data_IF_919382087225
#
_entry.id   IF_919382087225
#
_cell.length_a   1.000
_cell.length_b   1.000
_cell.length_c   1.000
_cell.angle_alpha   90.00
_cell.angle_beta   90.00
_cell.angle_gamma   90.00
#
_symmetry.space_group_name_H-M   'P 1'
#
loop_
_entity.id
_entity.type
_entity.pdbx_description
1 polymer ?
#
# COMPACT_ATOMS: atom_id res chain seq x y z
N UNK A 1 -9.60 -62.61 -0.41
CA UNK A 1 -9.44 -61.56 -0.43
C UNK A 1 -8.36 -61.23 -1.98
N UNK A 2 -8.67 -60.70 -2.65
CA UNK A 2 -7.97 -60.41 -3.82
C UNK A 2 -7.62 -58.95 -4.38
N UNK A 3 -6.67 -58.95 -4.84
CA UNK A 3 -5.68 -57.99 -5.29
C UNK A 3 -6.41 -56.99 -6.33
N UNK A 4 -5.51 -55.98 -6.34
CA UNK A 4 -5.61 -55.42 -7.89
C UNK A 4 -4.81 -56.41 -8.75
N UNK A 5 -4.86 -56.18 -10.09
CA UNK A 5 -4.16 -55.86 -11.13
C UNK A 5 -4.50 -55.63 -12.74
N UNK A 6 -4.50 -55.01 -13.39
CA UNK A 6 -4.23 -54.19 -14.69
C UNK A 6 -4.60 -55.43 -15.71
N UNK A 7 -5.90 -54.71 -17.00
CA UNK A 7 -5.06 -55.68 -18.07
C UNK A 7 -5.83 -53.84 -18.90
N UNK A 8 -4.93 -53.59 -20.29
CA UNK A 8 -4.68 -52.67 -20.80
C UNK A 8 -5.44 -53.18 -22.03
N UNK A 9 -5.83 -52.69 -23.69
CA UNK A 9 -5.64 -52.42 -24.85
C UNK A 9 -7.36 -52.09 -25.10
N UNK A 10 -7.23 -51.22 -26.26
CA UNK A 10 -6.57 -50.49 -27.03
C UNK A 10 -7.73 -49.67 -27.97
N UNK A 11 -7.60 -48.05 -28.30
CA UNK A 11 -8.14 -47.81 -29.52
C UNK A 11 -9.21 -48.30 -30.40
N UNK A 12 -10.58 -47.43 -30.76
CA UNK A 12 -11.00 -46.91 -31.81
C UNK A 12 -11.16 -45.62 -31.75
N UNK A 13 -11.01 -44.82 -32.51
CA UNK A 13 -11.23 -43.28 -33.29
C UNK A 13 -12.55 -43.57 -34.33
N UNK A 14 -13.37 -43.65 -34.05
CA UNK A 14 -14.79 -42.72 -35.54
C UNK A 14 -15.48 -41.35 -35.00
N UNK A 15 -14.49 -40.75 -35.71
CA UNK A 15 -15.40 -39.42 -36.39
C UNK A 15 -16.39 -40.04 -37.07
N UNK A 16 -17.82 -38.79 -36.53
CA UNK A 16 -19.05 -38.54 -36.91
C UNK A 16 -19.12 -37.09 -37.07
N UNK A 17 -19.01 -36.67 -38.33
CA UNK A 17 -19.74 -35.22 -39.45
C UNK A 17 -20.76 -35.38 -39.06
N UNK A 18 -21.73 -34.61 -38.89
CA UNK A 18 -23.41 -34.17 -39.27
C UNK A 18 -23.19 -32.96 -38.93
N UNK A 19 -23.67 -31.74 -39.86
CA UNK A 19 -24.02 -31.78 -41.32
C UNK A 19 -25.24 -30.70 -41.21
N UNK A 20 -24.63 -29.19 -40.48
CA UNK A 20 -25.32 -28.41 -40.72
C UNK A 20 -26.33 -27.73 -41.61
N UNK A 21 -28.01 -27.81 -41.79
CA UNK A 21 -28.83 -28.16 -42.80
C UNK A 21 -28.97 -26.72 -42.90
N UNK A 22 -28.81 -25.85 -43.53
CA UNK A 22 -29.06 -24.00 -43.67
C UNK A 22 -30.75 -24.47 -44.37
N UNK A 23 -31.20 -23.67 -44.09
CA UNK A 23 -32.68 -23.62 -44.26
C UNK A 23 -32.36 -22.18 -44.96
N UNK A 24 -31.99 -22.17 -46.30
CA UNK A 24 -32.88 -21.24 -48.06
C UNK A 24 -33.86 -20.56 -47.62
N UNK A 25 -34.43 -19.63 -46.83
CA UNK A 25 -35.17 -18.64 -47.59
C UNK A 25 -35.15 -17.76 -48.66
N UNK A 26 -36.05 -18.02 -49.80
CA UNK A 26 -36.51 -17.78 -51.08
C UNK A 26 -36.69 -16.08 -51.07
N UNK A 27 -36.03 -15.23 -51.38
CA UNK A 27 -36.62 -13.76 -51.70
C UNK A 27 -36.33 -13.98 -54.10
N UNK A 28 -37.96 -13.76 -53.79
CA UNK A 28 -37.61 -13.85 -55.45
C UNK A 28 -37.63 -12.49 -56.00
N UNK A 29 -36.57 -12.49 -57.17
CA UNK A 29 -36.48 -11.42 -58.08
C UNK A 29 -36.25 -12.10 -59.76
N UNK A 30 -36.85 -11.06 -60.77
CA UNK A 30 -37.32 -11.46 -61.96
C UNK A 30 -35.80 -11.42 -62.95
N UNK A 31 -35.81 -12.37 -63.67
CA UNK A 31 -34.50 -12.98 -64.73
C UNK A 31 -35.07 -11.90 -65.51
N UNK A 32 -33.77 -10.80 -66.78
CA UNK A 32 -33.41 -10.73 -67.68
C UNK A 32 -33.79 -9.37 -68.43
N UNK A 33 -32.37 -8.99 -69.12
CA UNK A 33 -31.31 -9.05 -69.59
C UNK A 33 -30.27 -8.42 -69.49
N UNK A 34 -29.19 -9.00 -69.72
CA UNK A 34 -27.13 -8.46 -70.10
C UNK A 34 -27.40 -7.20 -70.89
N UNK A 35 -26.39 -7.05 -70.43
CA UNK A 35 -25.83 -5.43 -70.62
C UNK A 35 -23.97 -5.40 -70.33
N UNK A 36 -22.96 -6.31 -70.66
CA UNK A 36 -21.64 -5.92 -70.86
C UNK A 36 -21.03 -4.53 -70.75
N UNK A 37 -20.59 -4.36 -69.94
CA UNK A 37 -18.63 -3.76 -70.02
C UNK A 37 -18.25 -3.58 -68.44
N UNK A 38 -17.18 -4.45 -68.99
CA UNK A 38 -16.31 -4.81 -67.70
C UNK A 38 -15.67 -3.75 -67.48
N UNK A 39 -15.65 -3.93 -65.77
CA UNK A 39 -14.67 -3.62 -64.81
C UNK A 39 -14.38 -4.06 -63.80
N UNK A 40 -12.96 -5.08 -63.96
CA UNK A 40 -12.94 -5.50 -62.04
C UNK A 40 -12.96 -4.94 -60.90
N UNK A 41 -14.06 -4.68 -59.87
CA UNK A 41 -13.24 -4.60 -59.21
C UNK A 41 -13.32 -5.41 -58.02
N UNK A 42 -12.15 -6.13 -57.73
CA UNK A 42 -12.44 -7.16 -56.32
C UNK A 42 -11.87 -6.72 -54.74
N UNK A 43 -12.02 -5.51 -54.98
CA UNK A 43 -11.29 -4.84 -53.53
C UNK A 43 -12.17 -4.21 -52.70
N UNK A 44 -13.34 -4.38 -52.78
CA UNK A 44 -14.03 -3.83 -52.18
C UNK A 44 -15.16 -5.24 -51.07
N UNK A 45 -14.60 -6.31 -51.37
CA UNK A 45 -15.10 -7.34 -50.35
C UNK A 45 -13.89 -7.89 -49.60
N UNK A 46 -12.69 -7.62 -50.08
CA UNK A 46 -11.55 -7.71 -49.20
C UNK A 46 -11.39 -6.50 -48.08
N UNK A 47 -11.79 -5.23 -48.29
CA UNK A 47 -11.92 -3.97 -47.88
C UNK A 47 -12.71 -4.21 -45.92
N UNK A 48 -14.35 -5.05 -46.36
CA UNK A 48 -14.91 -5.13 -45.47
C UNK A 48 -14.85 -6.10 -44.23
N UNK A 49 -13.74 -7.22 -44.35
CA UNK A 49 -13.48 -8.11 -43.41
C UNK A 49 -12.45 -7.67 -43.03
N UNK A 50 -11.73 -7.04 -43.39
CA UNK A 50 -10.16 -6.20 -42.49
C UNK A 50 -11.50 -4.75 -42.09
N UNK A 51 -12.21 -4.50 -42.50
CA UNK A 51 -13.07 -3.59 -41.56
C UNK A 51 -13.58 -4.05 -40.67
N UNK A 52 -14.37 -4.75 -40.56
CA UNK A 52 -15.01 -5.65 -39.54
C UNK A 52 -14.39 -5.88 -38.41
N UNK A 53 -12.88 -6.40 -38.73
CA UNK A 53 -11.77 -7.16 -37.93
C UNK A 53 -10.87 -5.53 -36.86
N UNK A 54 -10.89 -4.64 -37.51
CA UNK A 54 -10.49 -3.44 -37.34
C UNK A 54 -11.71 -3.04 -35.86
N UNK A 55 -12.77 -2.42 -36.67
CA UNK A 55 -14.01 -2.37 -35.58
C UNK A 55 -14.39 -3.14 -34.54
N UNK A 56 -14.44 -4.88 -34.69
CA UNK A 56 -14.72 -5.37 -33.47
C UNK A 56 -13.52 -5.47 -32.66
N UNK A 57 -11.81 -5.42 -33.02
CA UNK A 57 -10.57 -4.62 -32.22
C UNK A 57 -10.96 -3.53 -31.68
N UNK A 58 -11.48 -2.78 -31.88
CA UNK A 58 -11.87 -1.05 -31.37
C UNK A 58 -13.00 -1.32 -30.89
N UNK A 59 -14.11 -1.94 -30.99
CA UNK A 59 -15.26 -2.23 -29.83
C UNK A 59 -14.19 -3.08 -28.60
N UNK A 60 -13.63 -3.78 -28.99
CA UNK A 60 -13.22 -4.64 -27.63
C UNK A 60 -12.37 -3.37 -26.64
N UNK A 61 -11.59 -2.28 -27.49
CA UNK A 61 -11.21 -1.75 -26.61
C UNK A 61 -11.48 -0.65 -25.93
N UNK A 62 -13.04 -0.15 -26.37
CA UNK A 62 -14.15 0.25 -26.05
C UNK A 62 -14.85 -0.35 -24.93
N UNK A 63 -14.88 -1.61 -24.81
CA UNK A 63 -15.54 -2.27 -23.37
C UNK A 63 -14.06 -2.28 -22.75
N UNK A 64 -13.32 -2.57 -22.62
CA UNK A 64 -11.92 -2.59 -21.77
C UNK A 64 -12.13 -1.44 -20.96
N UNK A 65 -12.12 0.07 -21.83
CA UNK A 65 -12.52 1.30 -21.30
C UNK A 65 -13.54 1.21 -20.17
N UNK A 66 -14.50 1.19 -21.11
CA UNK A 66 -15.60 1.05 -19.89
C UNK A 66 -16.18 0.29 -19.18
N UNK A 67 -15.19 -0.92 -18.84
CA UNK A 67 -15.14 -1.84 -17.80
C UNK A 67 -13.83 -1.11 -16.80
N UNK A 68 -12.70 -0.87 -17.20
CA UNK A 68 -11.80 0.04 -16.59
C UNK A 68 -12.40 1.36 -15.56
N UNK A 69 -12.98 2.34 -16.28
CA UNK A 69 -13.88 3.54 -15.88
C UNK A 69 -14.87 2.81 -14.80
N UNK A 70 -15.50 1.48 -14.96
CA UNK A 70 -16.83 1.07 -14.16
C UNK A 70 -16.00 0.54 -12.97
N UNK A 71 -15.08 -0.23 -13.08
CA UNK A 71 -13.94 -0.45 -11.61
C UNK A 71 -13.33 0.78 -11.04
N UNK A 72 -12.99 1.12 -11.53
CA UNK A 72 -12.36 2.75 -10.84
C UNK A 72 -13.47 3.38 -10.43
N UNK A 73 -14.56 3.98 -10.90
CA UNK A 73 -15.97 4.38 -10.07
C UNK A 73 -16.10 3.62 -8.87
N UNK A 74 -16.17 2.44 -8.51
CA UNK A 74 -16.63 1.17 -7.86
C UNK A 74 -15.34 1.73 -6.65
N UNK A 75 -14.10 1.62 -7.07
CA UNK A 75 -13.02 1.18 -6.14
C UNK A 75 -12.99 3.22 -5.75
N UNK A 76 -13.36 4.40 -5.90
CA UNK A 76 -13.19 5.41 -5.89
C UNK A 76 -14.27 5.47 -4.85
N UNK A 77 -15.42 4.82 -5.01
CA UNK A 77 -17.29 5.44 -3.66
C UNK A 77 -16.84 4.08 -2.74
N UNK A 78 -15.92 3.52 -2.98
CA UNK A 78 -15.22 2.40 -1.95
C UNK A 78 -14.09 2.92 -0.83
N UNK A 79 -13.24 3.69 -1.59
CA UNK A 79 -12.84 4.81 -0.85
C UNK A 79 -13.31 5.74 0.01
N UNK A 80 -14.11 6.25 -0.42
CA UNK A 80 -14.71 7.40 -0.17
C UNK A 80 -15.59 7.17 1.27
N UNK A 81 -16.38 6.09 0.74
CA UNK A 81 -16.73 5.55 1.59
C UNK A 81 -16.45 4.86 3.27
N UNK A 82 -15.14 4.33 3.14
CA UNK A 82 -14.01 4.29 4.06
C UNK A 82 -13.61 5.16 4.59
N UNK A 83 -13.19 6.00 4.25
CA UNK A 83 -13.07 7.55 4.61
C UNK A 83 -14.05 8.10 5.53
N UNK A 84 -15.70 7.39 5.60
CA UNK A 84 -16.49 7.63 6.81
C UNK A 84 -16.65 6.74 7.77
N UNK A 85 -15.44 5.93 8.09
CA UNK A 85 -15.43 4.93 9.13
C UNK A 85 -14.45 5.26 10.19
N UNK A 86 -14.65 5.52 11.28
CA UNK A 86 -13.75 5.67 12.06
C UNK A 86 -13.18 4.47 12.81
N UNK A 87 -11.43 4.94 12.41
CA UNK A 87 -10.45 3.71 12.83
C UNK A 87 -10.17 2.30 11.84
N UNK A 88 -10.09 3.18 10.50
CA UNK A 88 -9.44 1.78 9.48
C UNK A 88 -8.62 1.07 10.03
N UNK A 89 -8.73 -0.29 9.20
CA UNK A 89 -7.47 -1.26 9.33
C UNK A 89 -6.54 -0.97 8.31
N UNK A 90 -5.19 -0.74 8.78
CA UNK A 90 -4.45 0.05 8.43
C UNK A 90 -3.09 -1.45 7.83
N UNK A 91 -2.57 -0.98 6.90
CA UNK A 91 -1.18 -1.77 6.65
C UNK A 91 -0.12 -1.41 7.14
N UNK A 92 1.03 -2.27 6.88
CA UNK A 92 2.44 -1.72 6.67
C UNK A 92 2.90 -1.98 5.82
N UNK A 93 3.73 -1.04 5.38
CA UNK A 93 4.59 -1.21 4.18
C UNK A 93 6.27 -0.49 4.41
N UNK A 94 7.45 -1.30 4.57
CA UNK A 94 8.46 -0.45 4.67
C UNK A 94 9.39 -0.13 3.42
N UNK A 95 9.67 1.02 3.30
CA UNK A 95 10.30 1.88 2.43
C UNK A 95 12.05 1.30 2.86
N UNK A 96 12.95 0.74 2.18
CA UNK A 96 14.26 1.35 2.53
C UNK A 96 14.94 2.85 2.04
N UNK A 97 15.83 3.33 2.67
CA UNK A 97 16.29 4.38 2.54
C UNK A 97 18.19 4.38 2.91
N UNK A 98 18.44 5.14 1.79
CA UNK A 98 20.09 5.36 2.25
C UNK A 98 20.29 6.12 3.24
N UNK A 99 19.47 7.14 3.14
CA UNK A 99 20.17 8.73 3.90
C UNK A 99 18.63 9.28 4.32
N UNK A 100 18.05 9.20 5.64
CA UNK A 100 16.92 9.89 6.52
C UNK A 100 17.23 11.20 6.38
N UNK A 101 16.30 12.27 6.74
CA UNK A 101 16.30 13.82 7.13
C UNK A 101 16.78 13.50 8.78
N UNK A 102 17.82 14.34 8.87
CA UNK A 102 18.56 14.34 10.09
C UNK A 102 17.78 14.96 10.75
N UNK A 103 16.71 14.44 12.03
CA UNK A 103 16.06 14.16 12.73
C UNK A 103 16.13 15.42 13.87
N UNK A 104 15.74 16.17 14.59
CA UNK A 104 15.72 16.86 15.77
C UNK A 104 15.73 16.20 17.08
N UNK A 105 16.81 16.52 17.77
CA UNK A 105 17.00 16.07 19.31
C UNK A 105 16.48 16.93 19.93
N UNK A 106 15.39 17.20 21.01
CA UNK A 106 15.32 18.08 21.90
C UNK A 106 15.61 17.73 23.33
N UNK A 107 16.14 18.29 24.03
CA UNK A 107 16.65 17.59 25.25
C UNK A 107 16.04 18.65 26.31
N UNK A 108 16.00 18.46 27.37
CA UNK A 108 15.28 19.09 28.52
C UNK A 108 16.55 19.16 29.75
N UNK A 109 17.55 19.40 29.57
CA UNK A 109 18.92 19.25 30.72
C UNK A 109 18.33 19.37 32.01
N UNK A 110 17.39 20.84 31.76
CA UNK A 110 16.99 21.33 33.18
C UNK A 110 18.59 22.12 33.98
N UNK A 111 18.91 21.63 34.88
CA UNK A 111 20.06 22.07 35.61
C UNK A 111 21.22 21.22 35.20
N UNK A 112 21.16 20.02 34.46
CA UNK A 112 22.27 19.60 33.90
C UNK A 112 22.94 20.64 32.78
N UNK A 113 24.46 20.28 32.27
CA UNK A 113 24.74 21.07 31.68
C UNK A 113 25.46 19.90 30.47
N UNK A 114 25.41 20.35 29.28
CA UNK A 114 25.87 19.64 27.95
C UNK A 114 27.49 19.69 27.94
N UNK A 115 28.06 18.59 28.14
CA UNK A 115 29.64 18.58 28.16
C UNK A 115 30.22 18.42 26.73
N UNK A 116 29.87 17.68 26.30
CA UNK A 116 30.75 17.30 24.62
C UNK A 116 29.33 16.64 23.86
N UNK A 117 29.11 17.12 22.67
CA UNK A 117 28.38 16.57 21.42
C UNK A 117 29.24 16.09 20.45
N UNK A 118 29.56 14.54 20.02
CA UNK A 118 30.22 13.88 18.88
C UNK A 118 29.55 13.48 17.60
N UNK A 119 29.54 13.92 16.30
CA UNK A 119 29.36 13.26 15.73
C UNK A 119 30.20 12.11 15.16
N UNK A 120 30.14 11.16 14.40
CA UNK A 120 31.11 10.05 14.27
C UNK A 120 31.57 10.61 13.00
N UNK A 121 30.84 10.88 12.16
CA UNK A 121 31.74 11.22 10.88
C UNK A 121 32.09 13.10 10.38
N UNK A 122 31.84 13.93 11.32
CA UNK A 122 31.60 14.96 11.11
C UNK A 122 32.25 16.06 12.45
N UNK A 123 33.67 16.43 12.39
CA UNK A 123 34.49 17.72 13.18
C UNK A 123 33.39 19.04 13.23
N UNK A 124 32.86 18.96 12.08
CA UNK A 124 32.38 20.03 11.38
C UNK A 124 30.56 20.82 12.44
N UNK A 125 31.23 21.80 13.01
CA UNK A 125 30.29 23.08 13.57
C UNK A 125 28.93 22.61 13.82
N UNK A 126 28.65 21.44 15.09
CA UNK A 126 27.18 21.49 15.71
C UNK A 126 26.67 22.67 15.93
N UNK A 127 25.17 23.25 14.65
CA UNK A 127 24.46 24.23 14.87
C UNK A 127 23.61 23.93 16.56
N UNK A 128 24.04 23.99 17.63
CA UNK A 128 23.02 23.81 18.55
C UNK A 128 22.49 25.42 18.52
N UNK A 129 21.10 25.42 19.11
CA UNK A 129 19.97 26.08 19.13
C UNK A 129 19.49 25.92 20.18
N UNK A 130 19.48 26.56 21.28
CA UNK A 130 19.10 26.62 22.54
C UNK A 130 17.74 27.26 22.44
N UNK A 131 16.21 26.85 22.59
CA UNK A 131 14.85 27.57 22.92
C UNK A 131 14.66 27.64 24.17
N UNK A 132 14.33 29.54 24.26
CA UNK A 132 14.05 29.64 25.88
C UNK A 132 12.45 29.33 26.45
N UNK A 133 12.05 28.33 25.97
CA UNK A 133 10.61 27.65 26.82
C UNK A 133 11.24 26.68 27.06
N UNK A 134 11.29 26.29 28.21
CA UNK A 134 11.99 25.42 29.40
C UNK A 134 13.56 25.24 29.34
N UNK A 135 13.73 25.67 28.72
CA UNK A 135 15.61 25.55 28.11
C UNK A 135 15.73 24.56 27.62
N UNK A 136 15.01 24.18 26.24
CA UNK A 136 15.50 23.08 25.21
C UNK A 136 16.49 23.15 24.90
N UNK A 137 17.35 21.89 24.91
CA UNK A 137 18.66 22.10 23.84
C UNK A 137 18.70 21.02 22.79
N UNK A 138 18.39 22.20 21.58
CA UNK A 138 18.54 21.22 20.26
C UNK A 138 19.48 20.36 19.81
N UNK A 139 19.31 19.35 19.29
CA UNK A 139 20.46 18.82 18.34
C UNK A 139 19.94 18.25 17.36
N UNK A 140 21.13 18.09 16.21
CA UNK A 140 21.29 17.26 15.20
C UNK A 140 21.31 15.70 14.92
N UNK A 141 19.90 14.89 14.77
CA UNK A 141 20.46 13.26 14.95
C UNK A 141 21.56 13.07 13.45
N UNK A 142 21.36 11.82 13.38
CA UNK A 142 22.12 11.15 12.51
C UNK A 142 20.98 10.82 11.25
N UNK A 143 21.70 10.90 10.21
CA UNK A 143 21.34 10.71 9.43
C UNK A 143 21.46 9.73 8.41
N UNK A 144 22.89 9.28 7.81
CA UNK A 144 23.54 8.11 6.99
C UNK A 144 23.50 6.62 7.80
N UNK A 145 22.60 5.99 7.92
CA UNK A 145 22.29 4.90 8.11
C UNK A 145 23.30 3.76 7.79
N UNK A 146 23.39 4.05 6.31
CA UNK A 146 24.68 2.87 6.05
C UNK A 146 26.39 2.78 6.44
N UNK A 147 26.38 3.77 7.16
CA UNK A 147 27.63 4.27 7.23
C UNK A 147 27.67 4.13 9.12
N UNK A 148 26.05 4.18 9.40
CA UNK A 148 26.45 3.73 10.90
C UNK A 148 26.37 5.06 11.70
N UNK A 149 26.22 6.09 11.15
CA UNK A 149 26.69 7.55 11.75
C UNK A 149 25.36 7.25 13.21
N UNK A 150 26.25 8.48 14.40
CA UNK A 150 26.23 7.98 15.54
C UNK A 150 26.29 9.58 16.58
N UNK A 151 25.44 9.56 16.98
CA UNK A 151 25.68 11.18 18.03
C UNK A 151 25.60 10.89 19.46
N UNK A 152 26.54 10.92 19.85
CA UNK A 152 27.08 10.87 21.31
C UNK A 152 27.30 12.02 21.88
N UNK A 153 26.34 12.07 23.23
CA UNK A 153 26.26 13.15 23.66
C UNK A 153 26.41 13.27 25.21
N UNK A 154 26.97 13.95 25.94
CA UNK A 154 27.37 13.94 27.36
C UNK A 154 26.73 15.03 28.26
N UNK A 155 26.41 14.99 29.23
CA UNK A 155 25.94 15.80 30.44
C UNK A 155 26.59 16.17 31.70
N UNK A 156 26.37 16.54 32.10
CA UNK A 156 26.89 16.75 33.80
C UNK A 156 25.90 17.56 34.46
N UNK A 157 25.52 17.01 35.46
CA UNK A 157 24.68 17.79 36.91
C UNK A 157 25.63 17.66 38.07
N UNK A 158 25.74 18.56 38.63
CA UNK A 158 26.46 19.29 39.89
C UNK A 158 25.31 18.62 40.88
N UNK A 159 25.54 17.87 42.10
CA UNK A 159 24.96 17.59 42.93
C UNK A 159 23.31 17.75 43.28
N UNK A 160 22.55 16.53 43.10
CA UNK A 160 21.25 16.87 42.87
C UNK A 160 20.80 15.80 44.58
N UNK A 161 20.12 16.36 44.87
CA UNK A 161 19.16 15.90 46.46
C UNK A 161 18.13 14.56 46.00
N UNK A 162 17.74 14.37 44.70
CA UNK A 162 17.27 13.24 44.05
C UNK A 162 17.77 12.11 43.82
N UNK A 163 17.09 11.05 44.57
CA UNK A 163 17.52 9.58 44.57
C UNK A 163 17.96 9.07 43.04
N UNK A 164 17.16 9.96 41.92
CA UNK A 164 17.42 9.28 40.64
C UNK A 164 16.93 10.70 39.99
N UNK A 165 18.56 10.79 38.98
CA UNK A 165 17.49 12.03 37.85
C UNK A 165 17.79 11.47 36.00
N UNK A 166 17.34 12.03 35.72
CA UNK A 166 16.67 11.70 34.56
C UNK A 166 16.66 12.84 33.45
N UNK A 167 17.26 12.98 32.49
CA UNK A 167 16.95 14.38 31.01
C UNK A 167 15.96 13.40 29.97
N UNK A 168 14.50 14.20 30.07
CA UNK A 168 14.13 14.45 28.91
C UNK A 168 14.77 14.65 27.58
N UNK A 169 13.70 13.76 26.84
CA UNK A 169 14.09 14.54 25.21
C UNK A 169 12.81 14.18 24.32
N UNK A 170 12.59 14.54 23.19
CA UNK A 170 11.76 14.75 22.44
C UNK A 170 12.50 14.82 20.55
N UNK A 171 11.99 13.94 20.27
CA UNK A 171 12.29 13.57 18.97
C UNK A 171 11.16 14.11 17.76
N UNK A 172 11.70 15.03 16.58
CA UNK A 172 11.04 15.34 15.43
C UNK A 172 11.51 15.34 14.79
N UNK A 173 10.71 14.77 13.07
CA UNK A 173 10.87 14.42 12.00
C UNK A 173 12.42 15.62 11.71
N UNK A 174 12.48 16.69 11.49
CA UNK A 174 13.90 17.52 10.26
C UNK A 174 13.77 18.78 10.94
N UNK A 175 15.01 18.50 11.77
CA UNK A 175 15.77 19.47 12.48
C UNK A 175 16.15 21.14 11.54
N UNK A 176 16.27 20.67 9.57
CA UNK A 176 15.85 21.67 9.33
C UNK A 176 15.01 22.14 8.85
N UNK A 177 13.58 21.82 8.94
CA UNK A 177 12.49 22.70 9.36
C UNK A 177 12.56 23.04 10.89
N UNK A 178 12.73 22.84 11.58
CA UNK A 178 13.28 23.61 12.74
C UNK A 178 14.04 24.95 13.16
N UNK A 179 15.10 24.27 12.15
CA UNK A 179 16.20 26.37 11.98
C UNK A 179 15.79 26.97 10.76
N UNK A 180 14.55 26.38 9.69
CA UNK A 180 14.02 27.58 8.84
C UNK A 180 12.96 28.00 9.51
N UNK A 181 12.36 27.35 10.55
CA UNK A 181 10.90 28.47 11.26
C UNK A 181 11.39 29.71 11.94
N UNK A 182 10.60 30.43 11.71
CA UNK A 182 10.31 31.92 11.93
C UNK A 182 10.33 31.84 13.68
N UNK A 183 9.24 30.99 14.06
CA UNK A 183 8.97 30.99 15.51
C UNK A 183 9.39 29.34 16.09
N UNK A 184 10.61 29.26 16.59
CA UNK A 184 10.96 28.00 16.99
C UNK A 184 9.98 27.75 18.68
N UNK A 185 9.84 28.89 18.94
CA UNK A 185 9.03 28.61 20.17
C UNK A 185 7.73 27.64 20.02
N UNK A 186 6.75 28.13 19.07
CA UNK A 186 5.70 27.47 18.57
C UNK A 186 6.06 26.61 18.18
N UNK A 187 7.17 25.97 17.15
CA UNK A 187 7.30 25.12 16.89
C UNK A 187 7.57 24.01 17.89
N UNK A 188 8.47 24.12 18.77
CA UNK A 188 8.38 23.57 20.29
C UNK A 188 7.40 22.77 20.57
N UNK A 189 6.24 23.92 20.72
CA UNK A 189 5.49 23.62 21.27
C UNK A 189 4.17 22.55 20.75
N UNK A 190 4.11 22.43 19.36
CA UNK A 190 3.65 21.85 18.48
C UNK A 190 3.97 20.34 18.38
N UNK A 191 5.48 20.18 18.55
CA UNK A 191 6.40 19.40 18.41
C UNK A 191 5.58 18.55 19.47
N UNK A 192 5.77 18.99 21.08
CA UNK A 192 5.48 18.31 22.44
C UNK A 192 4.04 18.40 21.91
N UNK A 193 3.22 18.44 21.43
CA UNK A 193 1.63 17.95 21.68
C UNK A 193 1.64 16.53 21.02
N UNK A 194 2.95 16.69 19.69
CA UNK A 194 2.82 15.75 18.37
C UNK A 194 3.38 14.49 18.70
N UNK A 195 4.78 14.73 19.26
CA UNK A 195 5.71 13.73 19.25
C UNK A 195 5.46 13.33 20.53
N UNK A 196 5.85 11.59 20.91
CA UNK A 196 6.54 11.30 22.14
C UNK A 196 7.31 11.65 22.90
N UNK A 197 7.83 11.99 23.97
CA UNK A 197 8.88 12.58 24.74
C UNK A 197 9.17 10.98 25.96
N UNK A 198 10.68 11.34 25.75
CA UNK A 198 11.33 10.16 26.22
C UNK A 198 12.54 10.51 27.13
N UNK A 199 12.61 9.52 28.08
CA UNK A 199 13.79 9.79 29.41
C UNK A 199 15.15 8.52 28.83
N UNK A 200 15.92 9.30 29.53
CA UNK A 200 17.79 8.60 29.80
C UNK A 200 17.77 8.53 30.89
N UNK A 201 18.31 8.00 31.90
CA UNK A 201 18.73 7.66 33.58
C UNK A 201 20.35 8.36 33.41
N UNK A 202 20.86 9.17 34.82
CA UNK A 202 21.96 9.22 34.92
C UNK A 202 22.77 7.74 34.97
N UNK A 203 24.64 8.00 34.97
CA UNK A 203 24.93 7.05 35.87
C UNK A 203 24.98 5.28 34.68
N UNK A 204 24.59 5.66 33.13
CA UNK A 204 24.43 4.41 32.16
C UNK A 204 24.85 5.53 31.14
N UNK A 205 25.42 4.68 30.17
CA UNK A 205 25.55 4.51 28.90
C UNK A 205 24.08 4.33 28.34
N UNK A 206 22.95 4.92 27.90
CA UNK A 206 21.75 4.98 26.89
C UNK A 206 22.40 4.93 25.44
N UNK A 207 21.90 3.33 24.85
CA UNK A 207 21.93 3.76 23.49
C UNK A 207 20.53 3.38 23.08
N UNK A 208 20.25 4.95 21.96
CA UNK A 208 19.02 4.75 21.37
C UNK A 208 19.21 4.53 20.32
N UNK A 209 18.46 3.34 19.68
CA UNK A 209 18.48 3.03 18.08
C UNK A 209 16.71 3.34 18.06
N UNK A 210 17.11 4.38 16.59
CA UNK A 210 15.68 5.19 16.41
C UNK A 210 15.11 4.09 15.21
N UNK A 211 13.67 4.42 15.35
CA UNK A 211 13.02 4.08 13.70
C UNK A 211 12.22 4.84 13.61
N UNK A 212 11.43 5.14 12.78
CA UNK A 212 10.50 6.49 11.79
C UNK A 212 9.35 5.54 11.47
N UNK A 213 8.30 5.91 11.96
CA UNK A 213 6.95 5.19 11.42
C UNK A 213 6.41 6.70 10.82
N UNK A 214 6.06 6.23 9.50
CA UNK A 214 5.30 7.67 8.90
C UNK A 214 3.31 7.23 8.61
N UNK A 215 2.38 7.70 9.04
CA UNK A 215 1.21 7.52 9.31
C UNK A 215 0.42 8.11 8.26
N UNK A 216 -0.15 7.65 7.24
CA UNK A 216 -1.16 8.67 6.51
C UNK A 216 -2.42 8.47 6.84
N UNK A 217 -2.88 9.37 7.48
CA UNK A 217 -4.23 9.70 7.98
C UNK A 217 -5.14 9.60 6.98
N UNK A 218 -6.15 10.04 6.94
CA UNK A 218 -7.27 9.74 6.47
C UNK A 218 -7.79 11.39 5.67
N UNK A 219 -7.48 11.87 6.00
CA UNK A 219 -7.50 13.50 5.58
C UNK A 219 -6.31 13.50 4.05
N UNK A 220 -5.39 12.92 4.24
CA UNK A 220 -4.08 13.03 3.31
C UNK A 220 -2.88 13.46 4.20
N UNK A 221 -3.36 13.79 5.20
CA UNK A 221 -1.93 14.24 6.27
C UNK A 221 -1.03 13.11 6.75
N UNK A 222 0.13 13.75 6.77
CA UNK A 222 1.21 12.46 7.49
C UNK A 222 1.93 12.54 8.60
N UNK A 223 1.01 11.96 9.41
CA UNK A 223 1.85 11.76 11.17
C UNK A 223 2.92 11.16 11.38
N UNK A 224 4.28 11.25 11.97
CA UNK A 224 5.51 11.09 12.29
C UNK A 224 5.80 10.53 13.65
N UNK A 225 5.71 9.15 13.50
CA UNK A 225 6.21 8.97 15.42
C UNK A 225 7.53 8.02 15.28
N UNK A 226 8.35 8.39 15.61
CA UNK A 226 9.39 7.83 16.23
C UNK A 226 9.29 6.38 16.93
N UNK A 227 9.76 5.16 16.65
CA UNK A 227 10.20 3.87 18.04
C UNK A 227 11.49 4.21 18.11
N UNK A 228 11.48 3.98 19.46
CA UNK A 228 12.94 3.23 19.89
C UNK A 228 13.18 2.50 20.96
N UNK A 229 14.45 1.58 20.72
CA UNK A 229 14.71 0.45 21.45
C UNK A 229 16.24 0.97 22.13
N UNK A 230 16.19 1.00 23.63
CA UNK A 230 16.91 1.72 24.25
C UNK A 230 17.44 0.38 24.84
N UNK A 231 19.41 0.32 25.06
CA UNK A 231 20.10 -0.31 25.25
C UNK A 231 20.57 0.08 26.78
N UNK A 232 21.13 -0.18 27.43
CA UNK A 232 21.23 0.47 28.97
C UNK A 232 23.05 -0.25 29.39
N UNK A 233 24.19 0.86 29.36
CA UNK A 233 25.42 -0.25 29.47
C UNK A 233 25.78 0.82 30.84
N UNK A 234 26.39 -0.25 31.57
CA UNK A 234 26.69 0.34 32.89
C UNK A 234 27.91 1.26 32.54
N UNK A 235 27.85 2.62 33.15
CA UNK A 235 29.11 3.09 33.07
C UNK A 235 30.32 3.03 34.12
N UNK A 236 31.61 2.56 34.64
CA UNK A 236 32.38 2.17 34.80
C UNK A 236 32.89 3.67 35.32
N UNK A 237 32.96 4.88 36.45
CA UNK A 237 33.35 5.66 36.51
C UNK A 237 34.67 5.41 37.46
N UNK A 238 35.95 5.61 36.42
CA UNK A 238 37.32 5.44 36.64
C UNK A 238 37.98 6.84 37.55
N UNK A 239 36.64 8.13 37.49
CA UNK A 239 37.53 9.16 38.22
C UNK A 239 38.02 9.07 39.30
N UNK A 240 39.26 9.75 39.83
CA UNK A 240 40.15 9.23 40.56
C UNK A 240 39.74 10.10 42.04
N UNK A 241 38.67 10.80 42.06
CA UNK A 241 38.00 11.69 42.87
C UNK A 241 36.50 11.32 43.02
N UNK A 242 35.89 10.98 44.02
CA UNK A 242 34.35 10.27 44.49
C UNK A 242 34.14 11.87 44.17
N UNK A 243 33.28 12.11 43.16
CA UNK A 243 31.96 13.80 42.85
C UNK A 243 30.77 12.95 43.47
N UNK A 244 29.68 13.99 44.34
CA UNK A 244 28.77 14.08 44.29
C UNK A 244 28.05 14.38 42.65
N UNK A 245 28.58 14.75 41.53
CA UNK A 245 27.90 15.12 40.54
C UNK A 245 27.53 13.75 39.92
N UNK A 246 26.47 13.94 39.12
CA UNK A 246 26.52 12.73 37.52
C UNK A 246 26.69 13.42 36.60
N UNK A 247 26.98 12.01 36.07
CA UNK A 247 27.08 11.99 34.36
C UNK A 247 25.71 11.31 33.58
N UNK A 248 25.42 11.72 32.56
CA UNK A 248 25.01 11.16 31.96
C UNK A 248 25.32 11.11 30.21
N UNK A 249 25.29 9.77 29.50
CA UNK A 249 25.31 9.30 28.24
C UNK A 249 24.43 9.06 27.61
N UNK A 250 24.38 9.30 26.08
CA UNK A 250 23.44 8.82 25.44
C UNK A 250 23.89 9.08 23.79
N UNK A 251 23.36 7.73 23.27
CA UNK A 251 24.29 7.68 22.00
C UNK A 251 22.77 7.33 20.87
N UNK A 252 23.28 8.39 19.72
CA UNK A 252 21.58 8.42 19.21
C UNK A 252 22.22 7.29 17.59
N UNK A 253 21.72 6.45 17.16
CA UNK A 253 21.93 6.12 15.76
C UNK A 253 20.20 4.90 14.97
N UNK A 254 20.41 5.33 14.31
CA UNK A 254 18.99 4.71 12.99
C UNK A 254 19.59 3.15 13.46
N UNK A 255 18.15 2.23 14.15
CA UNK A 255 18.12 1.18 14.15
C UNK A 255 18.38 0.39 12.82
N UNK A 256 17.35 0.63 11.64
CA UNK A 256 17.37 0.09 10.40
C UNK A 256 16.92 1.10 9.57
N UNK A 257 17.62 0.69 7.87
CA UNK A 257 17.29 1.46 7.02
C UNK A 257 15.74 1.77 6.32
N UNK A 258 14.59 0.97 7.10
CA UNK A 258 13.72 1.21 6.52
C UNK A 258 12.79 1.72 7.55
N UNK A 259 11.82 2.78 6.69
CA UNK A 259 11.10 3.42 6.74
C UNK A 259 9.88 3.10 7.02
N UNK A 260 9.04 2.98 7.87
CA UNK A 260 7.83 2.07 7.96
C UNK A 260 6.49 3.29 7.57
N UNK A 261 5.94 2.93 6.72
CA UNK A 261 4.84 3.45 6.46
C UNK A 261 3.61 3.00 6.46
N UNK A 262 2.73 3.69 7.11
CA UNK A 262 1.28 2.83 7.54
C UNK A 262 0.07 3.71 6.89
N UNK A 263 -0.82 3.38 6.39
CA UNK A 263 -1.80 3.32 5.21
C UNK A 263 -2.78 2.63 4.97
N UNK A 264 -4.36 3.15 5.13
CA UNK A 264 -5.17 2.24 4.99
C UNK A 264 -5.05 0.83 4.06
N UNK A 265 -5.52 -0.40 4.41
CA UNK A 265 -5.25 -1.35 3.27
C UNK A 265 -5.38 -1.30 1.92
N UNK A 266 -6.89 -0.41 1.65
CA UNK A 266 -7.22 -0.15 0.09
C UNK A 266 -6.30 0.49 -0.76
N UNK A 267 -5.69 1.70 0.35
CA UNK A 267 -4.91 2.43 -0.71
C UNK A 267 -3.51 1.71 -0.90
N UNK A 268 -2.74 1.54 0.27
CA UNK A 268 -1.38 0.68 -0.14
C UNK A 268 -1.35 -0.49 -0.79
N UNK A 269 -2.50 -1.52 -1.38
CA UNK A 269 -2.38 -2.63 -2.56
C UNK A 269 -3.52 -2.71 -3.62
N UNK A 270 -3.63 -0.94 -4.33
CA UNK A 270 -4.96 -1.07 -4.67
C UNK A 270 -5.08 -2.07 -6.06
N UNK A 271 -4.28 -2.71 -6.31
CA UNK A 271 -4.22 -3.94 -7.38
C UNK A 271 -4.92 -4.80 -6.93
N UNK A 272 -4.81 -5.23 -5.57
CA UNK A 272 -5.38 -6.54 -5.03
C UNK A 272 -7.12 -5.86 -5.04
N UNK A 273 -7.31 -5.17 -4.58
CA UNK A 273 -8.74 -4.89 -4.38
C UNK A 273 -9.11 -4.38 -6.08
N UNK A 274 -8.64 -4.09 -7.06
CA UNK A 274 -9.04 -3.66 -8.75
C UNK A 274 -9.15 -5.20 -9.11
N UNK A 275 -8.35 -6.16 -8.67
CA UNK A 275 -8.31 -7.82 -8.82
C UNK A 275 -9.73 -8.46 -8.63
N UNK A 276 -9.88 -7.81 -7.14
CA UNK A 276 -11.37 -8.27 -6.59
C UNK A 276 -12.68 -7.70 -7.12
N UNK A 277 -12.43 -6.91 -7.55
CA UNK A 277 -13.61 -5.78 -8.28
C UNK A 277 -13.67 -6.33 -10.01
N UNK A 278 -12.53 -6.29 -10.70
CA UNK A 278 -12.77 -7.27 -11.53
C UNK A 278 -13.52 -8.50 -11.93
N UNK A 279 -13.15 -9.77 -10.49
CA UNK A 279 -13.10 -10.64 -10.45
C UNK A 279 -14.67 -10.50 -10.06
N UNK A 280 -15.51 -9.99 -9.48
CA UNK A 280 -16.71 -9.85 -9.27
C UNK A 280 -17.54 -9.28 -9.95
N UNK A 281 -17.12 -8.41 -10.84
CA UNK A 281 -17.98 -7.81 -12.24
C UNK A 281 -17.66 -9.48 -13.19
N UNK A 282 -17.06 -9.95 -13.61
CA UNK A 282 -16.80 -10.69 -14.70
C UNK A 282 -17.53 -12.48 -13.85
N UNK A 283 -17.95 -12.52 -12.64
CA UNK A 283 -18.49 -13.62 -11.79
C UNK A 283 -20.13 -12.79 -12.10
N UNK A 284 -20.33 -11.58 -11.81
CA UNK A 284 -21.29 -11.00 -12.37
C UNK A 284 -22.69 -11.58 -13.56
N UNK A 285 -21.30 -10.98 -14.55
CA UNK A 285 -21.65 -11.19 -16.06
C UNK A 285 -21.68 -12.62 -16.54
N UNK A 286 -20.77 -13.68 -16.13
CA UNK A 286 -21.12 -14.96 -15.90
C UNK A 286 -22.37 -15.96 -15.76
N UNK A 287 -22.67 -15.36 -14.32
CA UNK A 287 -24.05 -15.60 -14.00
C UNK A 287 -25.02 -15.35 -14.66
N UNK A 288 -25.01 -14.14 -15.00
CA UNK A 288 -26.28 -13.17 -15.94
C UNK A 288 -26.14 -14.14 -17.39
N UNK A 289 -25.62 -14.21 -18.23
CA UNK A 289 -25.33 -15.37 -19.03
C UNK A 289 -25.78 -16.88 -18.91
N UNK A 290 -25.88 -17.54 -17.54
CA UNK A 290 -25.78 -18.63 -17.23
C UNK A 290 -27.72 -18.46 -17.03
N UNK A 291 -27.87 -17.35 -16.43
CA UNK A 291 -29.33 -17.03 -16.08
C UNK A 291 -30.74 -17.04 -17.26
N UNK A 292 -29.67 -16.38 -18.45
CA UNK A 292 -30.23 -16.30 -19.67
C UNK A 292 -30.61 -17.42 -20.55
N UNK A 293 -29.36 -18.69 -20.39
CA UNK A 293 -29.31 -20.37 -20.65
C UNK A 293 -30.69 -20.83 -20.30
N UNK A 294 -30.71 -20.56 -18.64
CA UNK A 294 -31.50 -21.47 -17.55
C UNK A 294 -32.85 -20.92 -18.11
N UNK A 295 -32.84 -19.57 -18.26
CA UNK A 295 -34.44 -18.92 -18.69
C UNK A 295 -34.78 -19.96 -19.94
N UNK A 296 -34.04 -19.50 -21.16
CA UNK A 296 -33.98 -20.63 -22.29
C UNK A 296 -34.40 -21.97 -22.25
N UNK A 297 -33.65 -22.77 -21.34
CA UNK A 297 -34.12 -24.01 -20.93
C UNK A 297 -35.34 -24.56 -20.38
N UNK A 298 -35.44 -23.48 -19.12
CA UNK A 298 -36.70 -23.59 -18.50
C UNK A 298 -37.73 -23.34 -19.53
N UNK A 299 -37.89 -22.95 -20.48
CA UNK A 299 -39.29 -22.10 -21.72
C UNK A 299 -38.96 -23.84 -22.42
N UNK A 300 -38.41 -24.14 -23.03
CA UNK A 300 -37.68 -25.32 -23.74
C UNK A 300 -38.41 -26.39 -23.02
N UNK A 301 -38.56 -26.36 -21.55
CA UNK A 301 -38.91 -27.74 -20.61
C UNK A 301 -40.26 -27.21 -20.74
N UNK A 302 -40.85 -26.50 -20.14
CA UNK A 302 -42.24 -25.75 -20.13
C UNK A 302 -43.19 -26.06 -21.17
N UNK A 303 -42.54 -25.54 -22.78
CA UNK A 303 -43.32 -25.65 -24.32
C UNK A 303 -43.07 -27.62 -24.43
N UNK A 304 -42.07 -28.36 -24.04
CA UNK A 304 -42.19 -30.14 -23.89
C UNK A 304 -43.11 -30.31 -22.92
N UNK A 305 -43.45 -29.97 -21.57
CA UNK A 305 -44.54 -30.40 -20.90
C UNK A 305 -45.75 -30.06 -21.24
N UNK A 306 -45.83 -28.80 -21.63
CA UNK A 306 -47.26 -28.94 -22.14
C UNK A 306 -47.56 -29.57 -23.68
N UNK A 307 -47.05 -30.03 -24.66
CA UNK A 307 -46.92 -30.87 -26.01
C UNK A 307 -47.19 -32.14 -25.29
N UNK A 308 -46.34 -32.81 -24.20
CA UNK A 308 -46.85 -34.14 -23.85
C UNK A 308 -47.93 -34.12 -22.98
N UNK A 309 -48.81 -33.13 -22.33
CA UNK A 309 -50.03 -32.79 -21.53
C UNK A 309 -51.21 -33.11 -22.98
N UNK A 310 -50.85 -32.31 -23.61
CA UNK A 310 -51.91 -32.25 -25.11
C UNK A 310 -52.16 -33.76 -25.78
N UNK A 311 -51.04 -34.11 -26.03
CA UNK A 311 -51.11 -35.31 -26.81
C UNK A 311 -51.45 -36.87 -26.00
N UNK A 312 -51.67 -36.65 -24.65
CA UNK A 312 -52.42 -37.24 -23.36
C UNK A 312 -53.73 -37.01 -23.62
N UNK A 313 -54.39 -35.52 -23.75
CA UNK A 313 -55.43 -35.57 -23.75
C UNK A 313 -55.89 -35.67 -25.01
N UNK A 314 -55.51 -35.94 -26.06
CA UNK A 314 -55.79 -36.19 -27.81
C UNK A 314 -55.93 -37.55 -27.54
N UNK A 315 -55.12 -38.29 -26.98
CA UNK A 315 -55.60 -40.32 -26.73
C UNK A 315 -57.02 -40.09 -26.12
N UNK A 316 -57.86 -39.33 -25.17
CA UNK A 316 -58.72 -40.09 -24.47
C UNK A 316 -60.21 -39.66 -25.24
N UNK A 317 -59.59 -38.58 -26.06
CA UNK A 317 -61.63 -38.58 -26.85
C UNK A 317 -61.12 -39.37 -27.87
#
# INVERSE_FOLDING_TARGET
QLSEDVERVSENSTEEREGDMEVHEESSSVILPDGELGTTTPSLRFSKTCLKNVFSVILLFIYLLLMAVAVFLVYQTISDFREKLKHPVMSVTYKEVSLYDAPGIAFYPGKARLLSCKHQDSFAALTISVCLQKHALVVQGPRDVKKRELVFLQFHLNETDQDFSAIDYLLFSSFQEFVSSPEKAKFMKDCESSYSSWKFSGGFRTWVKMSLVKTKEEDGSETVEFKQETSVVNYIDQRTKPRSDQLFFVVFEWKDPFIQTVQDIITANPWNMIALLCGIFLALFKAADFAKLSVKWMIKIRRRHLKRTRQVTNHIS
#
